data_IF_888093903731
#
_entry.id   IF_888093903731
#
_cell.length_a   1.000
_cell.length_b   1.000
_cell.length_c   1.000
_cell.angle_alpha   90.00
_cell.angle_beta   90.00
_cell.angle_gamma   90.00
#
_symmetry.space_group_name_H-M   'P 1'
#
loop_
_entity.id
_entity.type
_entity.pdbx_description
1 polymer ?
#
# COMPACT_ATOMS: atom_id res chain seq x y z
N UNK A 1 -25.27 37.27 15.73
CA UNK A 1 -25.08 37.44 14.64
C UNK A 1 -24.04 37.95 13.83
N UNK A 2 -23.29 36.95 13.26
CA UNK A 2 -23.52 36.85 11.32
C UNK A 2 -23.13 38.12 10.83
N UNK A 3 -21.71 37.98 10.07
CA UNK A 3 -21.03 37.16 9.37
C UNK A 3 -19.55 37.70 9.12
N UNK A 4 -18.19 37.23 9.43
CA UNK A 4 -16.87 37.12 9.38
C UNK A 4 -16.86 37.90 7.85
N UNK A 5 -15.92 38.56 7.19
CA UNK A 5 -15.47 38.98 5.76
C UNK A 5 -15.03 37.82 5.52
N UNK A 6 -15.43 37.30 4.51
CA UNK A 6 -15.14 36.06 3.76
C UNK A 6 -15.06 36.34 1.93
N UNK A 7 -14.94 37.58 1.49
CA UNK A 7 -14.72 38.64 0.41
C UNK A 7 -13.67 37.75 -0.47
N UNK A 8 -12.51 37.47 0.45
CA UNK A 8 -10.83 37.42 0.08
C UNK A 8 -10.54 36.10 -0.52
N UNK A 9 -11.33 35.41 -0.30
CA UNK A 9 -10.99 33.44 -0.11
C UNK A 9 -11.64 32.86 -1.05
N UNK A 10 -12.45 33.56 -2.21
CA UNK A 10 -13.19 33.13 -3.27
C UNK A 10 -12.78 33.50 -4.48
N UNK A 11 -11.92 34.12 -4.77
CA UNK A 11 -11.59 34.87 -6.09
C UNK A 11 -10.43 34.19 -6.20
N UNK A 12 -9.56 33.33 -5.80
CA UNK A 12 -8.14 32.99 -6.28
C UNK A 12 -8.20 31.52 -7.02
N UNK A 13 -9.13 30.69 -7.29
CA UNK A 13 -9.36 29.32 -7.57
C UNK A 13 -10.14 29.63 -9.03
N UNK A 14 -10.84 30.23 -9.10
CA UNK A 14 -11.74 30.23 -10.76
C UNK A 14 -10.90 30.55 -11.99
N UNK A 15 -9.77 31.47 -12.02
CA UNK A 15 -8.51 31.40 -13.08
C UNK A 15 -8.59 29.63 -13.47
N UNK A 16 -8.68 28.80 -13.11
CA UNK A 16 -8.20 27.75 -13.22
C UNK A 16 -8.92 26.36 -14.13
N UNK A 17 -9.90 26.73 -14.88
CA UNK A 17 -10.40 26.30 -15.72
C UNK A 17 -11.13 25.95 -16.58
N UNK A 18 -11.54 27.80 -17.12
CA UNK A 18 -12.04 28.20 -18.73
C UNK A 18 -11.20 28.38 -19.70
N UNK A 19 -9.70 28.32 -19.25
CA UNK A 19 -8.50 28.51 -20.59
C UNK A 19 -8.10 26.80 -21.12
N UNK A 20 -8.79 25.72 -20.31
CA UNK A 20 -8.39 24.57 -20.47
C UNK A 20 -8.99 23.43 -22.04
N UNK A 21 -10.38 24.26 -22.64
CA UNK A 21 -11.18 23.40 -23.50
C UNK A 21 -11.53 24.07 -24.91
N UNK A 22 -11.25 25.40 -24.98
CA UNK A 22 -10.77 26.05 -26.26
C UNK A 22 -9.62 25.64 -27.14
N UNK A 23 -8.74 24.83 -26.52
CA UNK A 23 -7.11 24.80 -27.56
C UNK A 23 -6.87 23.55 -28.05
N UNK A 24 -7.71 22.68 -27.42
CA UNK A 24 -7.69 21.10 -27.74
C UNK A 24 -8.21 20.73 -28.89
N UNK A 25 -9.47 21.57 -29.47
CA UNK A 25 -9.76 21.26 -30.60
C UNK A 25 -9.14 21.45 -31.93
N UNK A 26 -7.87 22.86 -31.66
CA UNK A 26 -7.07 23.29 -32.26
C UNK A 26 -6.18 22.45 -33.10
N UNK A 27 -5.61 21.30 -32.18
CA UNK A 27 -4.78 20.38 -32.81
C UNK A 27 -4.92 18.79 -32.94
N UNK A 28 -6.33 18.70 -34.15
CA UNK A 28 -6.38 17.88 -34.44
C UNK A 28 -5.24 17.34 -35.22
N UNK A 29 -5.40 15.93 -35.90
CA UNK A 29 -4.48 15.16 -36.48
C UNK A 29 -4.03 15.27 -37.63
N UNK A 30 -3.82 16.69 -38.08
CA UNK A 30 -3.64 17.01 -39.06
C UNK A 30 -2.62 18.44 -39.11
N UNK A 31 -1.33 17.92 -39.11
CA UNK A 31 -0.02 18.92 -39.04
C UNK A 31 1.28 18.45 -38.50
N UNK A 32 2.15 18.07 -38.48
CA UNK A 32 3.50 17.52 -37.84
C UNK A 32 4.26 18.09 -38.06
N UNK A 33 3.70 19.65 -37.84
CA UNK A 33 4.91 20.50 -37.69
C UNK A 33 5.40 20.36 -36.38
N UNK A 34 7.33 20.88 -36.38
CA UNK A 34 8.16 20.85 -35.74
C UNK A 34 7.61 22.30 -34.26
N UNK A 35 6.91 22.57 -34.39
CA UNK A 35 6.04 24.16 -33.70
C UNK A 35 5.17 23.22 -32.87
N UNK A 36 4.20 22.41 -33.02
CA UNK A 36 3.60 21.41 -32.22
C UNK A 36 4.33 20.69 -31.32
N UNK A 37 4.81 19.22 -31.68
CA UNK A 37 6.15 19.04 -30.88
C UNK A 37 6.80 19.57 -29.76
N UNK A 38 7.65 20.78 -30.89
CA UNK A 38 7.70 21.37 -29.30
C UNK A 38 6.75 22.24 -28.12
N UNK A 39 5.88 22.45 -28.77
CA UNK A 39 4.84 23.07 -27.63
C UNK A 39 4.62 21.82 -26.56
N UNK A 40 3.96 20.95 -27.02
CA UNK A 40 3.97 19.52 -26.29
C UNK A 40 4.57 19.05 -25.09
N UNK A 41 5.95 19.31 -25.62
CA UNK A 41 7.42 18.89 -25.18
C UNK A 41 7.66 20.35 -24.02
N UNK A 42 7.56 21.26 -24.24
CA UNK A 42 7.14 22.78 -23.02
C UNK A 42 6.63 22.52 -22.17
N UNK A 43 4.52 22.11 -22.75
CA UNK A 43 3.99 21.93 -21.78
C UNK A 43 4.38 20.60 -21.11
N UNK A 44 4.90 19.53 -21.25
CA UNK A 44 5.18 18.41 -20.52
C UNK A 44 6.13 18.37 -19.59
N UNK A 45 7.02 19.30 -19.43
CA UNK A 45 8.41 20.07 -18.84
C UNK A 45 7.87 21.19 -17.98
N UNK A 46 7.16 21.89 -18.34
CA UNK A 46 6.44 23.00 -17.53
C UNK A 46 5.33 22.38 -16.31
N UNK A 47 4.32 20.88 -16.59
CA UNK A 47 3.69 20.26 -16.13
C UNK A 47 4.55 19.65 -15.32
N UNK A 48 5.76 19.22 -15.40
CA UNK A 48 6.34 18.34 -14.68
C UNK A 48 7.57 19.04 -13.79
N UNK A 49 7.72 19.83 -13.97
CA UNK A 49 8.20 20.91 -12.89
C UNK A 49 7.62 22.14 -11.96
N UNK A 50 5.90 22.02 -12.18
CA UNK A 50 4.53 22.68 -11.95
C UNK A 50 4.73 21.00 -10.65
N UNK A 51 4.49 20.23 -10.68
CA UNK A 51 4.66 18.65 -9.71
C UNK A 51 5.65 18.60 -8.90
N UNK A 52 7.12 18.71 -9.30
CA UNK A 52 8.42 18.45 -8.91
C UNK A 52 8.56 19.89 -7.41
N UNK A 53 7.51 21.29 -8.22
CA UNK A 53 7.95 22.22 -7.52
C UNK A 53 7.10 22.03 -5.98
N UNK A 54 5.58 21.61 -6.27
CA UNK A 54 4.73 21.31 -5.53
C UNK A 54 5.26 20.12 -3.76
N UNK A 55 6.11 19.33 -4.70
CA UNK A 55 6.50 18.45 -3.79
C UNK A 55 7.49 18.65 -3.13
N UNK A 56 8.54 19.37 -3.46
CA UNK A 56 9.92 20.31 -2.82
C UNK A 56 8.73 21.40 -1.58
N UNK A 57 8.03 21.80 -2.08
CA UNK A 57 7.21 23.71 -1.03
C UNK A 57 6.41 22.60 -0.31
N UNK A 58 5.56 21.57 -0.62
CA UNK A 58 4.69 21.05 0.42
C UNK A 58 4.72 19.51 -0.15
N UNK A 59 6.54 18.87 1.42
CA UNK A 59 6.41 17.60 1.17
C UNK A 59 5.03 16.76 1.79
N UNK A 60 4.56 15.95 0.30
CA UNK A 60 3.67 15.14 1.15
C UNK A 60 4.21 14.13 2.06
N UNK A 61 3.77 13.58 3.40
CA UNK A 61 4.29 12.41 4.21
C UNK A 61 4.93 11.42 3.57
N UNK A 62 5.46 10.86 3.03
CA UNK A 62 5.48 9.51 2.88
C UNK A 62 4.59 8.29 3.26
N UNK A 63 3.81 7.32 2.96
CA UNK A 63 3.33 6.39 3.37
C UNK A 63 3.90 5.50 4.35
N UNK A 64 4.30 5.34 5.74
CA UNK A 64 4.71 4.15 6.51
C UNK A 64 4.15 3.29 6.00
N UNK A 65 5.09 1.98 5.65
CA UNK A 65 4.85 0.55 4.81
C UNK A 65 5.25 -0.24 6.21
N UNK A 66 6.13 0.29 6.96
CA UNK A 66 6.80 -1.09 7.68
C UNK A 66 6.32 -1.80 8.48
N UNK A 67 5.19 -1.17 8.75
CA UNK A 67 4.11 -1.92 9.21
C UNK A 67 3.61 -3.69 8.81
N UNK A 68 3.29 -3.21 7.62
CA UNK A 68 2.53 -4.04 6.94
C UNK A 68 3.36 -5.52 6.59
N UNK A 69 5.05 -6.08 6.86
CA UNK A 69 6.11 -6.88 6.67
C UNK A 69 5.86 -6.84 8.35
N UNK A 70 5.82 -6.43 9.59
CA UNK A 70 5.40 -7.06 11.12
C UNK A 70 4.31 -7.63 11.20
N UNK A 71 3.24 -7.05 10.31
CA UNK A 71 1.65 -8.08 10.40
C UNK A 71 2.08 -9.18 9.67
N UNK A 72 2.32 -9.57 8.90
CA UNK A 72 2.21 -10.71 7.85
C UNK A 72 3.54 -11.43 8.56
N UNK A 73 4.57 -11.38 8.96
CA UNK A 73 5.31 -12.07 9.73
C UNK A 73 4.79 -12.64 11.24
N UNK A 74 3.83 -12.00 11.76
CA UNK A 74 3.60 -12.51 13.42
C UNK A 74 2.40 -13.64 12.67
N UNK A 75 1.82 -13.08 11.67
CA UNK A 75 0.92 -14.18 11.00
C UNK A 75 1.23 -15.56 10.28
N UNK A 76 2.77 -15.62 9.93
CA UNK A 76 3.67 -16.71 9.46
C UNK A 76 3.25 -16.43 7.93
N UNK A 77 2.59 -15.94 7.47
CA UNK A 77 2.02 -15.62 6.19
C UNK A 77 3.54 -15.41 4.71
N UNK A 78 3.15 -15.95 3.94
CA UNK A 78 4.66 -15.51 2.74
C UNK A 78 3.87 -14.73 1.94
N UNK A 79 5.04 -14.21 1.64
CA UNK A 79 4.49 -12.80 0.15
C UNK A 79 4.14 -13.19 -0.93
N UNK A 80 3.96 -14.44 -1.21
CA UNK A 80 3.44 -15.05 -2.70
C UNK A 80 1.90 -15.32 -2.34
N UNK A 81 1.45 -15.77 -0.89
CA UNK A 81 0.36 -15.97 -0.53
C UNK A 81 -0.68 -14.46 -0.30
N UNK A 82 0.44 -13.15 -0.12
CA UNK A 82 -0.34 -12.24 0.07
C UNK A 82 -0.57 -11.45 -1.59
N UNK A 83 0.30 -11.44 -2.15
CA UNK A 83 0.22 -11.74 -3.81
C UNK A 83 -0.86 -12.04 -4.39
N UNK A 84 -1.23 -13.50 -4.43
CA UNK A 84 -2.24 -13.97 -5.04
C UNK A 84 -3.52 -13.31 -4.50
N UNK A 85 -3.70 -13.33 -3.26
CA UNK A 85 -5.04 -12.80 -2.32
C UNK A 85 -5.64 -11.54 -3.32
N UNK A 86 -3.79 -10.71 -3.18
CA UNK A 86 -4.28 -9.46 -3.44
C UNK A 86 -4.04 -9.10 -5.24
N UNK A 87 -4.28 -10.13 -6.18
CA UNK A 87 -3.97 -10.07 -7.39
C UNK A 87 -2.62 -9.37 -7.95
N UNK A 88 -1.62 -9.10 -7.37
CA UNK A 88 -0.35 -8.42 -8.07
C UNK A 88 0.46 -9.45 -7.29
N UNK A 89 2.00 -8.50 -8.10
CA UNK A 89 2.87 -9.56 -8.28
C UNK A 89 3.77 -9.98 -7.00
N UNK A 90 4.51 -10.93 -6.63
CA UNK A 90 5.28 -10.65 -5.45
C UNK A 90 6.15 -9.96 -5.05
N UNK A 91 6.75 -9.55 -6.47
CA UNK A 91 8.36 -8.74 -6.19
C UNK A 91 7.47 -6.85 -5.95
N UNK A 92 6.62 -6.62 -6.30
CA UNK A 92 5.65 -5.48 -6.35
C UNK A 92 4.93 -5.26 -4.59
N UNK A 93 4.63 -6.48 -4.06
CA UNK A 93 3.91 -6.31 -2.81
C UNK A 93 5.39 -6.36 -1.77
N UNK A 94 6.54 -6.82 -2.46
CA UNK A 94 8.01 -6.45 -1.79
C UNK A 94 8.17 -4.86 -1.93
N UNK A 95 8.49 -4.69 -3.04
CA UNK A 95 8.40 -3.34 -3.45
C UNK A 95 7.90 -2.46 -2.25
N UNK A 96 6.06 -2.98 -2.00
CA UNK A 96 5.82 -2.02 -1.07
C UNK A 96 5.54 -2.33 0.18
N UNK A 97 6.63 -3.34 0.69
CA UNK A 97 6.91 -3.64 1.93
C UNK A 97 8.14 -3.00 2.51
N UNK A 98 8.69 -2.50 1.65
CA UNK A 98 9.63 -1.76 1.92
C UNK A 98 9.79 -0.54 1.50
N UNK A 99 8.74 0.05 1.05
CA UNK A 99 8.30 1.34 1.38
C UNK A 99 9.07 2.28 -0.12
N UNK A 100 9.51 1.21 -1.23
CA UNK A 100 9.96 1.78 -2.43
C UNK A 100 9.31 2.36 -3.54
N UNK A 101 7.86 1.48 -3.48
CA UNK A 101 6.46 1.70 -4.98
C UNK A 101 5.35 2.50 -3.46
N UNK A 102 5.56 3.99 -3.87
CA UNK A 102 4.04 4.38 -3.34
C UNK A 102 2.69 4.31 -4.20
N UNK A 103 1.80 3.49 -3.11
CA UNK A 103 0.65 2.87 -3.72
C UNK A 103 -0.22 2.77 -2.23
N UNK A 104 -1.06 3.76 -2.08
CA UNK A 104 -1.94 4.12 -0.95
C UNK A 104 -3.04 3.27 -0.85
N UNK A 105 -3.37 3.18 -2.30
CA UNK A 105 -5.08 1.84 -1.93
C UNK A 105 -4.57 0.31 -1.66
N UNK A 106 -2.99 -0.05 -2.36
CA UNK A 106 -2.88 -1.28 -2.13
C UNK A 106 -2.04 -1.82 -0.88
N UNK A 107 -1.67 -0.65 -0.44
CA UNK A 107 -1.30 -0.44 1.04
C UNK A 107 -2.69 -0.83 2.17
N UNK A 108 -3.89 0.05 1.43
CA UNK A 108 -5.17 0.35 2.17
C UNK A 108 -6.00 -1.58 2.32
N UNK A 109 -6.13 -1.64 1.08
CA UNK A 109 -6.02 -3.45 0.77
C UNK A 109 -5.33 -4.43 1.30
N UNK A 110 -4.11 -4.20 1.32
CA UNK A 110 -3.17 -4.86 1.98
C UNK A 110 -3.61 -5.13 3.45
N UNK A 111 -3.91 -3.92 4.09
CA UNK A 111 -3.86 -3.80 5.72
C UNK A 111 -5.19 -4.39 5.76
N UNK A 112 -6.75 -4.31 5.36
CA UNK A 112 -7.52 -4.66 5.13
C UNK A 112 -8.00 -6.32 5.60
N UNK A 113 -6.93 -7.18 4.71
CA UNK A 113 -6.82 -8.26 4.82
C UNK A 113 -6.15 -8.86 5.65
N UNK A 114 -4.66 -8.22 5.92
CA UNK A 114 -4.24 -8.76 7.10
C UNK A 114 -4.94 -8.76 8.64
N UNK A 115 -5.93 -7.67 8.86
CA UNK A 115 -6.54 -7.85 9.81
C UNK A 115 -7.61 -8.58 9.69
N UNK A 116 -8.79 -9.25 8.44
CA UNK A 116 -9.08 -10.43 8.26
C UNK A 116 -8.84 -11.46 8.82
N UNK A 117 -7.40 -11.65 8.05
CA UNK A 117 -6.34 -12.69 8.55
C UNK A 117 -6.35 -13.46 10.31
N UNK A 118 -5.93 -11.93 10.76
CA UNK A 118 -5.77 -12.05 11.82
C UNK A 118 -7.22 -12.10 13.27
N UNK A 119 -7.78 -11.79 12.63
CA UNK A 119 -9.31 -12.31 13.15
C UNK A 119 -9.54 -13.58 13.03
N UNK A 120 -9.27 -14.39 11.73
CA UNK A 120 -9.83 -16.00 11.93
C UNK A 120 -8.45 -16.46 13.06
N UNK A 121 -7.14 -16.22 12.94
CA UNK A 121 -6.23 -16.76 13.92
C UNK A 121 -6.82 -17.14 14.98
N UNK A 122 -7.34 -15.63 15.12
CA UNK A 122 -8.09 -15.46 16.83
C UNK A 122 -8.81 -16.54 17.11
N UNK A 123 -9.67 -16.72 16.57
CA UNK A 123 -10.96 -17.70 16.87
C UNK A 123 -10.47 -19.03 16.64
N UNK A 124 -9.54 -20.10 16.41
CA UNK A 124 -8.85 -21.14 17.42
C UNK A 124 -8.84 -20.66 18.75
N UNK A 125 -9.67 -21.87 19.45
CA UNK A 125 -9.69 -21.38 20.68
C UNK A 125 -8.43 -21.71 21.15
N UNK A 126 -7.76 -21.00 22.61
CA UNK A 126 -6.74 -21.31 23.12
C UNK A 126 -7.08 -22.67 23.57
N UNK A 127 -6.73 -23.98 23.20
CA UNK A 127 -7.02 -25.07 23.62
C UNK A 127 -6.49 -25.16 25.15
N UNK A 128 -7.59 -25.35 25.91
CA UNK A 128 -7.04 -25.38 27.58
C UNK A 128 -5.98 -26.25 27.48
N UNK A 129 -4.73 -26.55 28.06
CA UNK A 129 -3.44 -27.10 27.94
C UNK A 129 -4.38 -28.07 28.91
N UNK A 130 -5.34 -29.24 28.93
CA UNK A 130 -5.30 -30.26 29.60
C UNK A 130 -3.89 -31.12 29.63
N UNK A 131 -3.00 -30.64 29.96
CA UNK A 131 -2.01 -31.50 30.07
C UNK A 131 -0.98 -31.29 31.84
N UNK A 132 -2.20 -31.65 32.50
CA UNK A 132 -1.77 -31.96 34.45
C UNK A 132 -2.09 -33.11 34.37
N UNK A 133 -2.14 -34.86 33.51
CA UNK A 133 -2.36 -35.89 33.77
C UNK A 133 -1.59 -37.15 32.99
N UNK A 134 -1.04 -36.68 32.82
CA UNK A 134 -0.18 -38.48 31.87
C UNK A 134 1.27 -38.14 32.36
N UNK A 135 1.86 -38.51 33.89
CA UNK A 135 2.98 -38.26 34.87
C UNK A 135 2.83 -39.84 35.80
N UNK A 136 2.20 -40.93 34.54
CA UNK A 136 2.35 -42.35 35.26
C UNK A 136 2.55 -43.34 34.47
N UNK A 137 3.27 -43.32 33.45
CA UNK A 137 4.02 -44.60 32.49
C UNK A 137 5.49 -44.44 31.80
N UNK A 138 6.05 -44.95 33.34
CA UNK A 138 7.04 -44.72 32.85
C UNK A 138 7.60 -46.33 31.89
N UNK A 139 8.13 -46.66 31.40
CA UNK A 139 8.27 -48.20 30.81
C UNK A 139 9.35 -48.76 31.56
N UNK A 140 9.07 -49.95 32.73
CA UNK A 140 9.61 -50.65 33.35
C UNK A 140 10.60 -51.05 32.52
N UNK A 141 11.79 -50.71 32.37
CA UNK A 141 12.80 -52.17 32.11
C UNK A 141 12.90 -53.25 32.61
N UNK A 142 12.58 -54.02 32.39
CA UNK A 142 12.40 -55.67 32.87
C UNK A 142 13.77 -56.01 32.40
N UNK A 143 15.20 -56.69 33.25
CA UNK A 143 16.06 -57.08 32.59
C UNK A 143 15.84 -58.17 32.23
N UNK A 144 16.39 -59.06 30.89
CA UNK A 144 16.47 -60.23 29.89
C UNK A 144 17.61 -60.96 30.70
N UNK A 145 17.16 -62.32 31.06
CA UNK A 145 18.00 -62.83 31.98
C UNK A 145 19.47 -63.57 30.56
N UNK A 146 20.61 -63.60 31.28
CA UNK A 146 21.77 -64.29 30.48
C UNK A 146 21.38 -65.52 30.45
N UNK A 147 21.60 -65.86 29.27
CA UNK A 147 21.65 -67.45 28.28
C UNK A 147 23.05 -67.50 28.02
N UNK A 148 23.73 -68.34 28.15
CA UNK A 148 25.01 -68.72 28.13
C UNK A 148 26.75 -68.60 28.68
#
# INVERSE_FOLDING_TARGET
>A
MVIANFSLFRAHVSFRLHSRLHRWNEFGPKAASNTTKMWCELHRRVYAAREIYRQITNPQAAPNNTDLRHMRTKLGLTITTAARELGQWPSKISLLERGLVRNDQLAMAYRQWLTSQQTQNHDLPAVPIADEAESSLVPSLSPLPSVV
#
